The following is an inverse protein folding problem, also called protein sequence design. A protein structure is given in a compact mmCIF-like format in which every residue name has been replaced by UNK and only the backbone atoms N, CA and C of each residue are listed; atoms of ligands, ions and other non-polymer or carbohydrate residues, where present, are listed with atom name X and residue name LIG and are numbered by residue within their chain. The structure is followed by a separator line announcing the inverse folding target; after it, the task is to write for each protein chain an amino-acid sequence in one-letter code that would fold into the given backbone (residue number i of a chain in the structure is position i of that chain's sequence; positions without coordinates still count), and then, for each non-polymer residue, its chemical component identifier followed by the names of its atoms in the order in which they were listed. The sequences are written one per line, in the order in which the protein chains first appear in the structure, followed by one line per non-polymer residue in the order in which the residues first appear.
data_IF_755328007254
#
_entry.id   IF_755328007254
#
_cell.length_a   1.000
_cell.length_b   1.000
_cell.length_c   1.000
_cell.angle_alpha   90.00
_cell.angle_beta   90.00
_cell.angle_gamma   90.00
#
_symmetry.space_group_name_H-M   'P 1'
#
loop_
_entity.id
_entity.type
_entity.pdbx_description
1 polymer ?
#
# COMPACT_ATOMS: atom_id res chain seq x y z
N UNK A 1 -23.04 21.40 40.75
CA UNK A 1 -22.49 19.56 39.99
C UNK A 1 -22.15 20.03 38.68
N UNK A 2 -21.15 20.25 38.45
CA UNK A 2 -20.54 20.45 37.15
C UNK A 2 -20.09 18.78 36.48
N UNK A 3 -20.44 18.34 35.92
CA UNK A 3 -20.16 17.05 35.47
C UNK A 3 -19.28 17.06 34.30
N UNK A 4 -18.05 17.00 33.99
CA UNK A 4 -17.27 16.68 33.40
C UNK A 4 -17.04 15.50 32.48
N UNK A 5 -17.26 15.06 31.80
CA UNK A 5 -17.73 13.57 30.78
C UNK A 5 -16.40 14.06 30.34
N UNK A 6 -15.10 13.36 30.89
CA UNK A 6 -13.88 12.64 29.57
C UNK A 6 -14.22 11.47 29.11
N UNK A 7 -14.54 11.59 27.69
CA UNK A 7 -14.26 10.60 26.96
C UNK A 7 -13.63 10.39 26.47
N UNK A 8 -12.57 9.62 27.19
CA UNK A 8 -11.07 8.91 26.99
C UNK A 8 -11.03 8.65 24.86
N UNK A 9 -10.82 9.37 24.68
CA UNK A 9 -10.36 8.73 23.26
C UNK A 9 -9.28 7.82 23.03
N UNK A 10 -9.35 6.63 23.07
CA UNK A 10 -8.47 5.48 22.51
C UNK A 10 -8.00 5.83 21.13
N UNK A 11 -6.89 6.73 21.05
CA UNK A 11 -6.15 6.76 19.81
C UNK A 11 -5.42 5.52 19.70
N UNK A 12 -6.14 4.86 18.13
CA UNK A 12 -4.99 3.16 17.81
C UNK A 12 -3.53 4.32 17.79
N UNK A 13 -2.37 4.72 18.93
CA UNK A 13 -1.48 4.96 18.17
C UNK A 13 0.09 4.16 17.91
N UNK A 14 -0.33 3.05 17.03
CA UNK A 14 0.07 2.75 16.27
C UNK A 14 0.53 2.93 14.56
N UNK A 15 0.68 4.09 14.14
CA UNK A 15 0.98 4.57 13.54
C UNK A 15 2.19 4.01 12.77
N UNK A 16 2.52 2.97 12.25
CA UNK A 16 3.25 2.46 10.48
C UNK A 16 4.56 3.35 10.94
N UNK A 17 5.62 2.49 11.99
CA UNK A 17 7.38 1.88 11.66
C UNK A 17 7.98 2.80 10.54
N UNK A 18 7.47 3.35 9.25
CA UNK A 18 7.54 4.08 8.28
C UNK A 18 8.21 5.81 8.41
N UNK A 19 7.20 5.96 8.93
CA UNK A 19 7.35 7.66 9.49
C UNK A 19 8.56 7.97 10.63
N UNK A 20 9.30 8.22 10.56
CA UNK A 20 10.11 9.39 11.92
C UNK A 20 9.78 10.45 11.87
N UNK A 21 8.78 10.59 13.34
CA UNK A 21 7.76 11.32 13.55
C UNK A 21 8.74 12.80 13.45
N UNK A 22 10.13 12.87 14.20
CA UNK A 22 10.61 14.02 13.81
C UNK A 22 11.25 14.60 12.47
N UNK A 23 10.86 13.87 11.32
CA UNK A 23 10.62 14.64 10.13
C UNK A 23 9.64 15.76 9.56
N UNK A 24 8.40 15.63 10.24
CA UNK A 24 7.21 16.47 9.84
C UNK A 24 7.14 17.46 10.25
N UNK A 25 7.09 18.42 9.30
CA UNK A 25 7.46 20.01 8.70
C UNK A 25 6.44 20.42 10.37
N UNK A 26 6.76 21.88 10.52
CA UNK A 26 6.32 22.24 11.68
C UNK A 26 5.24 22.71 11.58
N UNK A 27 5.29 23.69 10.11
CA UNK A 27 4.14 24.27 9.52
C UNK A 27 2.77 22.80 9.08
N UNK A 28 1.82 23.25 9.69
CA UNK A 28 0.25 22.74 9.58
C UNK A 28 0.32 22.52 7.83
N UNK A 29 0.55 23.20 6.74
CA UNK A 29 0.22 23.35 5.55
C UNK A 29 1.32 22.89 4.56
N UNK A 30 2.70 22.50 5.46
CA UNK A 30 3.63 21.84 4.91
C UNK A 30 3.70 20.07 5.20
N UNK A 31 3.18 20.04 6.53
CA UNK A 31 2.88 18.57 7.20
C UNK A 31 1.57 18.27 6.61
N UNK A 32 0.61 18.73 5.61
CA UNK A 32 -0.44 18.43 4.94
C UNK A 32 0.24 18.02 3.61
N UNK A 33 0.94 18.72 2.54
CA UNK A 33 1.87 18.65 1.54
C UNK A 33 2.46 17.48 1.65
N UNK A 34 3.37 17.37 2.90
CA UNK A 34 4.27 15.98 2.76
C UNK A 34 3.73 14.84 3.14
N UNK A 35 2.76 14.69 4.05
CA UNK A 35 1.68 13.53 4.36
C UNK A 35 0.96 13.19 2.74
N UNK A 36 0.71 14.20 2.28
CA UNK A 36 -0.10 13.47 0.99
C UNK A 36 1.24 12.99 -0.22
N UNK A 37 2.15 13.72 -0.28
CA UNK A 37 3.54 12.89 -0.96
C UNK A 37 3.81 11.88 -0.23
N UNK A 38 4.01 12.04 0.63
CA UNK A 38 3.84 10.18 1.33
C UNK A 38 2.82 9.34 1.04
N UNK A 39 2.15 9.29 0.80
CA UNK A 39 0.77 8.83 0.46
C UNK A 39 0.75 8.15 -0.89
N UNK A 40 1.18 9.20 -1.57
CA UNK A 40 1.26 9.29 -3.45
C UNK A 40 2.73 8.05 -2.98
N UNK A 41 3.77 8.49 -2.65
CA UNK A 41 5.02 7.88 -2.78
C UNK A 41 4.56 5.91 -2.50
N UNK A 42 4.14 5.78 -1.02
CA UNK A 42 3.58 4.74 -0.66
C UNK A 42 3.33 3.94 -1.59
N UNK A 43 1.55 4.28 -2.11
CA UNK A 43 0.91 4.07 -3.00
C UNK A 43 1.46 3.45 -4.40
N UNK A 44 2.29 4.49 -4.74
CA UNK A 44 3.57 3.87 -6.09
C UNK A 44 4.14 2.63 -6.06
N UNK A 45 5.16 2.58 -4.31
CA UNK A 45 5.84 1.77 -3.93
C UNK A 45 5.23 0.50 -3.85
N UNK A 46 4.11 0.49 -3.48
CA UNK A 46 3.12 -0.78 -3.14
C UNK A 46 2.68 -1.49 -4.74
N UNK A 47 2.14 -0.64 -5.48
CA UNK A 47 1.71 -0.70 -6.66
C UNK A 47 2.88 -1.44 -7.88
N UNK A 48 4.01 -0.89 -7.40
CA UNK A 48 5.24 -1.68 -8.04
C UNK A 48 5.57 -3.33 -7.45
N UNK A 49 5.66 -3.10 -6.41
CA UNK A 49 5.91 -4.46 -5.69
C UNK A 49 4.67 -5.69 -6.07
N UNK A 50 3.82 -5.19 -5.96
CA UNK A 50 2.42 -6.31 -6.20
C UNK A 50 2.52 -6.32 -8.07
N UNK A 51 2.98 -5.56 -8.87
CA UNK A 51 3.46 -6.24 -10.07
C UNK A 51 4.51 -6.56 -10.77
N UNK A 52 5.49 -6.44 -9.72
CA UNK A 52 6.53 -7.53 -9.72
C UNK A 52 6.31 -8.68 -9.56
N UNK A 53 5.55 -9.12 -8.10
CA UNK A 53 5.29 -10.24 -7.68
C UNK A 53 4.44 -10.89 -8.94
N UNK A 54 3.67 -10.32 -9.67
CA UNK A 54 2.76 -10.82 -10.74
C UNK A 54 3.58 -11.39 -11.94
N UNK A 55 4.35 -10.46 -12.33
CA UNK A 55 5.33 -10.75 -13.57
C UNK A 55 6.11 -11.99 -13.35
N UNK A 56 6.88 -12.30 -12.03
CA UNK A 56 7.52 -13.32 -11.25
C UNK A 56 6.42 -14.83 -11.45
N UNK A 57 5.06 -14.93 -10.58
CA UNK A 57 4.39 -15.72 -11.45
C UNK A 57 4.41 -16.20 -12.71
N UNK A 58 3.80 -15.37 -13.21
CA UNK A 58 3.94 -15.35 -15.06
C UNK A 58 5.18 -15.92 -15.74
N UNK A 59 6.55 -15.56 -15.34
CA UNK A 59 7.60 -16.07 -15.64
C UNK A 59 7.67 -17.19 -15.17
N UNK A 60 7.53 -17.55 -14.10
CA UNK A 60 7.55 -18.83 -13.53
C UNK A 60 6.48 -19.95 -14.18
N UNK A 61 5.50 -19.50 -14.26
CA UNK A 61 4.58 -20.35 -15.06
C UNK A 61 5.16 -20.41 -16.45
N UNK A 62 5.42 -19.69 -17.62
CA UNK A 62 5.99 -19.86 -18.80
C UNK A 62 7.48 -20.82 -18.67
N UNK A 63 8.05 -20.92 -17.71
CA UNK A 63 9.36 -21.90 -16.95
C UNK A 63 8.52 -23.37 -16.52
N UNK A 64 7.75 -23.56 -16.12
CA UNK A 64 7.15 -24.91 -15.88
C UNK A 64 6.61 -25.14 -17.15
N UNK A 65 6.17 -24.60 -17.74
CA UNK A 65 5.29 -25.21 -19.13
C UNK A 65 6.67 -25.80 -20.05
N UNK A 66 7.63 -25.24 -19.69
CA UNK A 66 8.71 -25.71 -20.64
C UNK A 66 9.69 -26.97 -20.53
N UNK A 67 9.95 -27.15 -18.92
CA UNK A 67 10.92 -28.07 -17.97
C UNK A 67 9.71 -28.93 -17.48
N UNK A 68 9.99 -30.24 -17.06
CA UNK A 68 10.05 -31.24 -16.77
C UNK A 68 9.97 -31.06 -14.88
N UNK A 69 8.64 -31.33 -14.28
CA UNK A 69 8.80 -30.85 -13.21
C UNK A 69 9.34 -31.61 -11.47
N UNK A 70 10.38 -30.37 -11.70
CA UNK A 70 11.11 -30.58 -10.70
C UNK A 70 10.73 -30.16 -9.07
N UNK A 71 10.29 -31.35 -7.79
CA UNK A 71 9.42 -30.64 -7.28
C UNK A 71 10.17 -29.47 -6.21
N UNK A 72 11.39 -29.21 -6.51
CA UNK A 72 12.05 -28.62 -5.43
C UNK A 72 11.70 -26.63 -6.32
N UNK A 73 10.82 -26.48 -7.22
CA UNK A 73 10.47 -24.85 -7.32
C UNK A 73 9.29 -25.05 -7.72
N UNK A 74 8.22 -24.81 -6.33
CA UNK A 74 6.97 -24.64 -6.15
C UNK A 74 6.77 -22.78 -6.31
N UNK A 75 5.74 -22.73 -6.93
CA UNK A 75 5.58 -21.14 -6.80
C UNK A 75 4.90 -20.85 -5.16
N UNK A 76 5.15 -19.81 -4.45
CA UNK A 76 5.10 -19.30 -3.26
C UNK A 76 3.63 -19.22 -2.63
N UNK A 77 2.54 -18.49 -3.47
CA UNK A 77 1.49 -17.81 -4.04
C UNK A 77 0.48 -18.74 -4.52
N UNK A 78 -0.61 -19.12 -3.71
CA UNK A 78 -2.02 -19.81 -4.15
C UNK A 78 -2.86 -19.28 -5.30
N UNK A 79 -3.49 -19.74 -5.96
CA UNK A 79 -4.12 -18.61 -6.71
C UNK A 79 -5.37 -17.79 -6.13
N UNK A 80 -5.45 -17.84 -5.52
CA UNK A 80 -6.62 -16.97 -4.34
C UNK A 80 -5.49 -16.03 -4.15
N UNK A 81 -4.22 -16.00 -3.54
CA UNK A 81 -3.54 -14.58 -3.23
C UNK A 81 -2.98 -14.25 -4.62
N UNK A 82 -2.81 -14.98 -5.52
CA UNK A 82 -3.14 -13.81 -6.81
C UNK A 82 -4.43 -13.48 -7.05
N UNK A 83 -5.01 -13.84 -7.12
CA UNK A 83 -6.76 -12.92 -7.59
C UNK A 83 -6.77 -11.68 -6.24
N UNK A 84 -6.43 -12.28 -4.92
CA UNK A 84 -6.24 -11.14 -4.40
C UNK A 84 -5.09 -9.80 -4.62
N UNK A 85 -4.27 -10.16 -5.02
CA UNK A 85 -2.86 -9.19 -5.41
C UNK A 85 -3.29 -8.05 -6.97
N UNK A 86 -4.14 -8.74 -8.10
CA UNK A 86 -4.95 -8.21 -8.92
C UNK A 86 -6.09 -7.52 -8.46
N UNK A 87 -6.94 -7.54 -7.45
CA UNK A 87 -7.80 -6.88 -7.30
C UNK A 87 -6.78 -5.40 -6.17
N UNK A 88 -6.00 -5.79 -5.07
CA UNK A 88 -5.54 -4.99 -4.96
C UNK A 88 -4.74 -3.80 -5.87
N UNK A 89 -4.46 -4.35 -7.18
CA UNK A 89 -3.51 -3.03 -7.97
C UNK A 89 -4.30 -2.47 -7.89
N UNK A 90 -5.74 -3.41 -8.51
CA UNK A 90 -7.10 -2.27 -9.32
C UNK A 90 -7.29 -1.23 -8.27
N UNK A 91 -7.72 -1.64 -7.23
CA UNK A 91 -7.74 -0.32 -6.19
C UNK A 91 -6.95 0.49 -5.62
N UNK A 92 -5.84 0.09 -5.70
CA UNK A 92 -4.89 1.05 -5.87
C UNK A 92 -4.25 1.94 -6.33
N UNK A 93 -5.00 1.56 -7.77
CA UNK A 93 -4.69 2.48 -9.07
C UNK A 93 -6.18 3.60 -9.09
N UNK A 94 -7.42 2.91 -8.42
CA UNK A 94 -8.16 3.79 -8.06
C UNK A 94 -8.26 5.01 -7.42
N UNK A 95 -7.67 4.50 -6.40
CA UNK A 95 -6.94 5.41 -4.92
C UNK A 95 -6.10 6.53 -5.80
N UNK A 96 -5.23 6.28 -6.27
CA UNK A 96 -3.97 6.85 -6.93
C UNK A 96 -4.68 8.19 -7.73
N UNK A 97 -5.49 7.68 -8.16
CA UNK A 97 -6.21 8.41 -9.78
C UNK A 97 -6.86 9.38 -8.69
N UNK A 98 -7.70 9.20 -7.93
CA UNK A 98 -8.72 9.65 -6.80
C UNK A 98 -7.59 10.77 -6.44
N UNK A 99 -6.67 10.50 -5.58
CA UNK A 99 -5.88 11.10 -4.46
C UNK A 99 -5.39 12.17 -5.74
N UNK A 100 -4.85 12.24 -7.02
CA UNK A 100 -4.16 12.90 -7.60
C UNK A 100 -5.24 13.91 -8.30
N UNK A 101 -6.82 13.77 -8.74
CA UNK A 101 -7.70 14.73 -8.84
C UNK A 101 -7.92 15.59 -8.15
N UNK A 102 -7.77 15.21 -6.36
CA UNK A 102 -7.99 15.68 -5.39
C UNK A 102 -7.18 16.89 -5.42
N UNK A 103 -5.91 16.80 -5.91
CA UNK A 103 -4.84 17.83 -5.89
C UNK A 103 -4.81 19.23 -6.64
N UNK A 104 -5.59 18.67 -7.97
CA UNK A 104 -5.78 19.28 -8.68
C UNK A 104 -7.06 19.99 -8.85
N UNK A 105 -7.93 19.43 -8.03
CA UNK A 105 -8.76 20.72 -8.03
C UNK A 105 -8.84 21.67 -6.60
N UNK A 106 -7.73 21.72 -6.09
CA UNK A 106 -7.14 22.77 -4.84
C UNK A 106 -6.42 23.70 -6.00
#
# INVERSE_FOLDING_TARGET
MICNDHTTHERPSELFWLINEPQLPSDPKQAKRHTYQMRIAGTSLAMCVIRNLLRHHDAYRRKKATLTPSDAEAWPLSPTQLQGLRAALYFLRIHSDQLLKAERDE
#
